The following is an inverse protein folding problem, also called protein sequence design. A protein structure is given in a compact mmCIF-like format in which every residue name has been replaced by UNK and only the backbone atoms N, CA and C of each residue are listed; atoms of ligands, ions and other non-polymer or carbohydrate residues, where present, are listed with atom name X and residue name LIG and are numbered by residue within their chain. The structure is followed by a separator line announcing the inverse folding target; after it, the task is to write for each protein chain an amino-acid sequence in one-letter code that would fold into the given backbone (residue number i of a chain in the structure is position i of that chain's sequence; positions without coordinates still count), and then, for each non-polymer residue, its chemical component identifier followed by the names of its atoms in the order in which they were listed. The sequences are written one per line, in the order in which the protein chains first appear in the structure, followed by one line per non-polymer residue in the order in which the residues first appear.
data_IF_088994843504
#
_entry.id   IF_088994843504
#
_cell.length_a   1.000
_cell.length_b   1.000
_cell.length_c   1.000
_cell.angle_alpha   90.00
_cell.angle_beta   90.00
_cell.angle_gamma   90.00
#
_symmetry.space_group_name_H-M   'P 1'
#
loop_
_entity.id
_entity.type
_entity.pdbx_description
1 polymer ?
#
# COMPACT_ATOMS: atom_id res chain seq x y z
N UNK A 1 -1.28 31.32 -17.04
CA UNK A 1 -2.41 32.17 -17.70
C UNK A 1 -3.15 31.44 -18.40
N UNK A 2 -3.06 30.93 -19.72
CA UNK A 2 -4.10 30.49 -20.39
C UNK A 2 -4.67 29.06 -19.93
N UNK A 3 -3.91 28.33 -19.02
CA UNK A 3 -4.78 27.19 -18.19
C UNK A 3 -5.77 28.06 -17.38
N UNK A 4 -5.29 28.83 -16.46
CA UNK A 4 -6.38 29.67 -15.32
C UNK A 4 -7.74 30.40 -16.35
N UNK A 5 -7.26 30.60 -17.41
CA UNK A 5 -8.43 31.89 -17.64
C UNK A 5 -9.28 30.43 -18.73
N UNK A 6 -9.00 29.16 -18.74
CA UNK A 6 -9.86 28.60 -19.32
C UNK A 6 -10.70 27.80 -18.04
N UNK A 7 -9.87 27.68 -17.03
CA UNK A 7 -10.60 27.14 -15.77
C UNK A 7 -11.37 28.08 -15.17
N UNK A 8 -11.51 28.85 -15.25
CA UNK A 8 -12.31 30.44 -14.75
C UNK A 8 -13.47 30.31 -15.74
N UNK A 9 -13.19 30.31 -17.11
CA UNK A 9 -14.65 30.71 -17.77
C UNK A 9 -15.57 29.50 -17.92
N UNK A 10 -14.69 27.96 -18.19
CA UNK A 10 -15.83 26.81 -18.09
C UNK A 10 -16.12 26.47 -16.64
N UNK A 11 -15.78 26.32 -15.11
CA UNK A 11 -15.49 26.73 -14.48
C UNK A 11 -15.97 24.79 -14.30
N UNK A 12 -17.51 24.28 -13.52
CA UNK A 12 -17.63 22.56 -13.63
C UNK A 12 -17.96 22.24 -15.01
N UNK A 13 -18.22 22.95 -15.65
CA UNK A 13 -19.00 22.66 -16.94
C UNK A 13 -17.87 22.17 -17.50
N UNK A 14 -17.63 21.50 -18.82
CA UNK A 14 -16.64 20.61 -19.52
C UNK A 14 -16.77 21.15 -21.04
N UNK A 15 -17.69 22.02 -21.02
CA UNK A 15 -18.41 22.90 -22.74
C UNK A 15 -17.98 24.01 -22.80
N UNK A 16 -17.22 24.71 -23.47
CA UNK A 16 -16.91 26.17 -23.66
C UNK A 16 -18.33 26.94 -23.65
N UNK A 17 -18.91 27.33 -22.80
CA UNK A 17 -19.61 28.33 -23.11
C UNK A 17 -19.38 29.81 -23.55
N UNK A 18 -17.74 29.88 -23.10
CA UNK A 18 -16.91 31.23 -23.54
C UNK A 18 -15.83 31.06 -24.39
N UNK A 19 -15.31 30.92 -25.47
CA UNK A 19 -14.39 30.50 -26.13
C UNK A 19 -12.74 32.04 -25.38
N UNK A 20 -11.99 31.72 -25.15
CA UNK A 20 -11.27 32.06 -24.28
C UNK A 20 -10.64 33.48 -25.30
N UNK A 21 -10.38 33.06 -26.88
CA UNK A 21 -9.60 33.64 -27.87
C UNK A 21 -11.08 35.32 -27.81
N UNK A 22 -11.78 34.95 -27.90
CA UNK A 22 -13.16 35.87 -28.04
C UNK A 22 -12.79 36.80 -26.88
N UNK A 23 -13.06 36.18 -25.45
CA UNK A 23 -12.77 36.70 -24.38
C UNK A 23 -11.92 37.68 -24.25
N UNK A 24 -10.37 37.30 -24.64
CA UNK A 24 -9.26 38.22 -24.51
C UNK A 24 -9.93 39.31 -25.55
N UNK A 25 -10.01 38.55 -26.80
CA UNK A 25 -10.27 40.35 -27.89
C UNK A 25 -11.30 41.30 -27.86
N UNK A 26 -12.13 40.64 -26.96
CA UNK A 26 -13.57 41.21 -26.05
C UNK A 26 -12.68 42.62 -25.18
N UNK A 27 -11.98 41.72 -23.65
CA UNK A 27 -11.21 42.55 -23.07
C UNK A 27 -10.14 43.62 -23.61
N UNK A 28 -9.61 43.42 -24.77
CA UNK A 28 -8.65 44.43 -25.27
C UNK A 28 -9.31 45.47 -26.22
N UNK A 29 -10.28 44.95 -26.99
CA UNK A 29 -11.20 46.20 -27.37
C UNK A 29 -11.86 46.92 -26.20
N UNK A 30 -12.43 46.94 -25.18
CA UNK A 30 -12.71 47.06 -24.61
C UNK A 30 -11.69 48.36 -23.41
N UNK A 31 -10.28 47.65 -23.17
CA UNK A 31 -9.18 48.70 -22.73
C UNK A 31 -8.32 47.71 -23.30
N UNK A 32 -7.75 48.94 -24.02
CA UNK A 32 -6.20 48.07 -25.39
C UNK A 32 -5.21 48.60 -24.53
N UNK A 33 -5.42 49.41 -23.32
CA UNK A 33 -4.35 50.21 -22.13
C UNK A 33 -3.66 49.19 -21.59
N UNK A 34 -4.72 48.07 -20.79
CA UNK A 34 -4.43 47.27 -20.36
C UNK A 34 -3.99 46.05 -20.77
N UNK A 35 -4.61 45.57 -22.19
CA UNK A 35 -4.79 44.55 -22.66
C UNK A 35 -4.05 44.52 -24.29
N UNK A 36 -2.56 45.38 -23.73
CA UNK A 36 -1.77 45.41 -24.60
C UNK A 36 -0.83 44.45 -25.83
N UNK A 37 -0.82 42.94 -24.84
CA UNK A 37 0.16 42.05 -25.37
C UNK A 37 -0.26 41.31 -26.81
N UNK A 38 0.43 41.51 -27.59
CA UNK A 38 0.62 40.84 -29.12
C UNK A 38 1.26 39.23 -28.72
N UNK A 39 1.69 38.79 -27.74
CA UNK A 39 2.05 37.57 -27.22
C UNK A 39 0.71 36.46 -27.07
N UNK A 40 -0.05 37.51 -26.26
CA UNK A 40 -1.43 37.03 -25.45
C UNK A 40 -1.97 36.61 -26.78
N UNK A 41 -2.55 37.56 -27.66
CA UNK A 41 -3.46 36.85 -29.18
C UNK A 41 -3.07 35.78 -29.41
N UNK A 42 -1.90 35.42 -29.61
CA UNK A 42 -1.37 33.98 -30.23
C UNK A 42 -1.34 32.48 -28.83
N UNK A 43 -0.96 32.82 -27.77
CA UNK A 43 -0.91 31.97 -26.64
C UNK A 43 -2.24 31.81 -26.40
N UNK A 44 -3.45 32.39 -26.09
CA UNK A 44 -4.61 32.43 -25.54
C UNK A 44 -5.73 31.91 -26.36
N UNK A 45 -5.54 30.23 -25.66
CA UNK A 45 -6.81 29.40 -26.83
C UNK A 45 -7.58 28.25 -25.98
N UNK A 46 -8.38 28.26 -26.46
CA UNK A 46 -9.42 27.42 -25.91
C UNK A 46 -8.16 25.51 -25.75
N UNK A 47 -8.23 25.29 -24.51
CA UNK A 47 -7.69 24.05 -24.17
C UNK A 47 -8.99 22.95 -24.26
N UNK A 48 -8.62 21.81 -25.17
CA UNK A 48 -9.33 20.81 -24.91
C UNK A 48 -9.65 20.11 -23.89
N UNK A 49 -11.09 19.83 -23.38
CA UNK A 49 -11.71 19.21 -22.34
C UNK A 49 -10.64 18.29 -21.31
N UNK A 50 -10.60 17.16 -21.92
CA UNK A 50 -9.32 16.26 -21.69
C UNK A 50 -7.73 16.90 -20.91
N UNK A 51 -6.89 17.88 -21.91
CA UNK A 51 -5.66 18.90 -21.84
C UNK A 51 -6.06 19.23 -20.02
N UNK A 52 -7.58 19.91 -20.69
CA UNK A 52 -7.74 21.10 -18.96
C UNK A 52 -8.03 19.87 -17.83
N UNK A 53 -8.73 19.06 -17.88
CA UNK A 53 -8.70 18.48 -16.53
C UNK A 53 -8.03 18.08 -15.85
N UNK A 54 -6.54 17.00 -16.74
CA UNK A 54 -5.23 16.79 -16.61
C UNK A 54 -4.33 18.06 -15.91
N UNK A 55 -4.79 19.23 -16.60
CA UNK A 55 -4.35 20.30 -15.93
C UNK A 55 -4.57 20.30 -14.99
N UNK A 56 -6.08 20.60 -14.25
CA UNK A 56 -6.83 20.49 -13.11
C UNK A 56 -6.02 19.37 -11.79
N UNK A 57 -6.15 18.53 -12.40
CA UNK A 57 -5.57 17.74 -11.26
C UNK A 57 -4.06 17.98 -10.92
N UNK A 58 -2.76 18.18 -12.26
CA UNK A 58 -1.89 18.73 -11.45
C UNK A 58 -2.09 19.95 -10.74
N UNK A 59 -2.51 20.94 -10.79
CA UNK A 59 -2.66 22.29 -10.17
C UNK A 59 -3.19 21.81 -8.44
N UNK A 60 -4.28 20.73 -8.67
CA UNK A 60 -4.89 20.19 -7.26
C UNK A 60 -3.38 19.54 -6.41
N UNK A 61 -2.66 18.61 -7.32
CA UNK A 61 -1.03 18.82 -6.32
C UNK A 61 -0.16 19.37 -6.71
N UNK A 62 -0.09 20.43 -7.32
CA UNK A 62 0.60 21.70 -6.49
C UNK A 62 0.23 22.27 -5.65
N UNK A 63 -0.81 22.39 -5.26
CA UNK A 63 -1.76 23.15 -4.23
C UNK A 63 -1.54 22.27 -2.71
N UNK A 64 -2.26 21.13 -3.02
CA UNK A 64 -1.58 20.22 -1.81
C UNK A 64 -0.32 19.91 -1.61
N UNK A 65 0.85 20.17 -2.29
CA UNK A 65 1.95 19.85 -2.39
C UNK A 65 2.95 21.52 -1.10
N UNK A 66 1.86 22.48 -1.60
CA UNK A 66 2.13 23.78 -1.23
C UNK A 66 1.39 23.86 0.66
N UNK A 67 0.44 23.02 1.07
CA UNK A 67 0.04 22.74 2.05
C UNK A 67 0.95 21.84 2.75
N UNK A 68 1.47 21.06 2.29
CA UNK A 68 2.21 20.12 2.28
C UNK A 68 3.59 20.60 3.09
N UNK A 69 4.07 21.41 2.38
CA UNK A 69 5.31 22.51 2.75
C UNK A 69 4.99 23.51 3.71
N UNK A 70 3.62 24.12 3.69
CA UNK A 70 3.47 24.75 5.08
C UNK A 70 3.44 24.34 6.54
N UNK A 71 2.63 22.88 6.42
CA UNK A 71 2.70 21.65 7.65
C UNK A 71 4.55 21.56 8.03
N UNK A 72 5.51 22.27 6.64
CA UNK A 72 6.89 21.53 7.88
C UNK A 72 7.58 22.96 7.96
N UNK A 73 6.94 24.43 7.64
CA UNK A 73 7.73 25.88 7.95
C UNK A 73 8.02 25.79 9.33
N UNK A 74 9.21 26.60 9.36
CA UNK A 74 9.66 26.78 10.74
C UNK A 74 8.81 27.93 11.33
N UNK A 75 8.71 27.63 12.72
CA UNK A 75 7.69 28.72 13.46
C UNK A 75 6.26 28.33 13.59
N UNK A 76 5.51 27.35 12.61
CA UNK A 76 4.46 27.03 12.80
C UNK A 76 3.86 26.36 14.09
N UNK A 77 2.61 26.49 14.26
CA UNK A 77 1.79 25.70 15.15
C UNK A 77 2.14 24.55 15.45
N UNK A 78 1.47 23.64 16.73
CA UNK A 78 1.86 22.13 16.46
C UNK A 78 0.37 21.78 15.94
N UNK A 79 -0.38 22.51 15.86
CA UNK A 79 -1.95 22.01 15.29
C UNK A 79 -1.80 21.88 14.15
N UNK A 80 -0.99 22.59 13.35
CA UNK A 80 -0.83 23.39 11.79
C UNK A 80 0.40 22.18 11.27
N UNK A 81 1.44 21.93 11.86
CA UNK A 81 2.36 20.74 11.68
C UNK A 81 2.22 19.74 11.89
N UNK A 82 0.90 19.59 12.81
CA UNK A 82 0.15 17.92 13.02
C UNK A 82 -0.77 17.46 11.74
N UNK A 83 -1.28 17.80 10.98
CA UNK A 83 -2.07 18.23 9.72
C UNK A 83 -0.96 17.93 8.36
N UNK A 84 0.01 17.51 8.65
CA UNK A 84 1.10 17.01 7.48
C UNK A 84 0.59 15.24 7.14
N UNK A 85 0.41 14.61 7.92
CA UNK A 85 -0.42 13.55 7.80
C UNK A 85 -1.50 13.21 6.82
N UNK A 86 -2.07 14.40 6.89
CA UNK A 86 -3.71 14.54 6.01
C UNK A 86 -2.94 14.47 4.93
N UNK A 87 -2.24 16.09 4.55
CA UNK A 87 -2.38 16.33 3.44
C UNK A 87 -1.06 15.26 2.46
N UNK A 88 0.05 15.19 2.89
CA UNK A 88 0.47 14.03 2.74
C UNK A 88 0.03 12.99 2.11
N UNK A 89 -1.21 12.16 2.57
CA UNK A 89 -1.89 11.29 2.52
C UNK A 89 -3.15 11.82 1.28
N UNK A 90 -3.91 13.38 1.50
CA UNK A 90 -4.01 13.29 0.18
C UNK A 90 -3.42 13.82 -0.82
N UNK A 91 -2.45 14.11 -0.42
CA UNK A 91 -1.37 14.58 -2.21
C UNK A 91 -1.03 12.84 -2.90
N UNK A 92 -1.01 12.06 -2.13
CA UNK A 92 -0.77 10.41 -2.13
C UNK A 92 -1.55 9.85 -3.44
N UNK A 93 -3.52 10.05 -2.60
CA UNK A 93 -4.68 9.63 -3.19
C UNK A 93 -4.84 10.55 -4.24
N UNK A 94 -4.58 12.07 -4.45
CA UNK A 94 -5.20 12.87 -5.40
C UNK A 94 -3.78 12.28 -6.93
N UNK A 95 -2.55 12.01 -6.12
CA UNK A 95 -1.38 11.82 -7.25
C UNK A 95 -1.81 10.24 -8.24
N UNK A 96 -2.16 9.32 -7.48
CA UNK A 96 -2.98 7.62 -7.86
C UNK A 96 -4.20 8.22 -8.71
N UNK A 97 -5.06 9.25 -8.32
CA UNK A 97 -5.93 9.52 -9.26
C UNK A 97 -5.59 9.99 -10.66
N UNK A 98 -4.81 11.02 -10.44
CA UNK A 98 -4.06 11.80 -11.47
C UNK A 98 -3.63 10.47 -12.70
N UNK A 99 -2.88 9.39 -12.34
CA UNK A 99 -2.81 8.38 -13.33
C UNK A 99 -3.85 7.92 -13.69
N UNK A 100 -4.23 7.83 -12.48
CA UNK A 100 -5.79 6.40 -13.09
C UNK A 100 -6.93 7.16 -13.98
N UNK A 101 -6.64 8.50 -13.99
CA UNK A 101 -8.03 9.02 -14.55
C UNK A 101 -7.31 9.31 -16.15
N UNK A 102 -6.11 9.41 -16.45
CA UNK A 102 -5.05 9.76 -17.90
C UNK A 102 -5.32 8.38 -18.03
N UNK A 103 -6.37 8.51 -19.18
CA UNK A 103 -6.75 7.21 -20.09
C UNK A 103 -6.79 7.57 -21.41
N UNK A 104 -5.65 7.12 -22.58
CA UNK A 104 -5.44 7.56 -24.18
C UNK A 104 -4.52 8.72 -24.38
N UNK A 105 -3.28 8.10 -24.17
CA UNK A 105 -1.94 9.53 -24.66
C UNK A 105 -1.72 10.34 -24.12
N UNK A 106 -1.22 9.59 -22.51
CA UNK A 106 -0.78 10.44 -21.76
C UNK A 106 0.58 10.71 -21.32
N UNK A 107 1.41 9.94 -22.59
CA UNK A 107 2.71 10.01 -22.46
C UNK A 107 3.55 11.44 -21.66
N UNK A 108 2.87 12.42 -22.38
CA UNK A 108 3.54 13.65 -21.96
C UNK A 108 2.95 14.04 -20.13
N UNK A 109 1.57 13.75 -20.29
CA UNK A 109 1.22 14.15 -18.61
C UNK A 109 1.82 12.82 -17.89
N UNK A 110 2.33 12.18 -18.10
CA UNK A 110 3.24 10.95 -17.46
C UNK A 110 4.47 12.03 -17.00
N UNK A 111 5.07 12.06 -18.13
CA UNK A 111 6.31 12.81 -17.32
C UNK A 111 6.37 14.32 -16.63
N UNK A 112 5.12 14.96 -16.62
CA UNK A 112 5.03 15.87 -16.02
C UNK A 112 4.53 15.09 -14.73
N UNK A 113 3.56 14.23 -14.35
CA UNK A 113 3.14 13.82 -12.92
C UNK A 113 5.07 13.14 -12.29
N UNK A 114 6.05 12.57 -12.96
CA UNK A 114 7.18 11.86 -12.92
C UNK A 114 7.98 13.57 -12.16
N UNK A 115 8.01 14.28 -12.86
CA UNK A 115 8.93 15.61 -12.70
C UNK A 115 8.14 16.24 -11.20
N UNK A 116 6.92 15.90 -11.02
CA UNK A 116 6.16 16.35 -9.82
C UNK A 116 6.47 14.98 -8.54
N UNK A 117 6.55 14.12 -8.96
CA UNK A 117 6.58 12.85 -7.73
C UNK A 117 8.47 13.46 -7.42
N UNK A 118 9.35 13.92 -8.48
CA UNK A 118 10.74 14.08 -8.30
C UNK A 118 10.94 15.51 -7.28
N UNK A 119 10.25 16.54 -7.31
CA UNK A 119 9.88 17.69 -6.78
C UNK A 119 9.16 17.34 -5.55
N UNK A 120 8.37 16.42 -4.97
CA UNK A 120 7.72 16.31 -4.04
C UNK A 120 8.60 15.28 -2.88
N UNK A 121 9.70 14.15 -3.54
CA UNK A 121 10.52 13.49 -2.75
C UNK A 121 11.54 14.41 -2.35
N UNK A 122 11.87 15.47 -2.67
CA UNK A 122 12.77 16.47 -2.24
C UNK A 122 12.31 16.90 -0.83
N UNK A 123 11.01 17.05 -0.64
CA UNK A 123 10.10 16.88 0.91
C UNK A 123 11.18 15.79 2.08
N UNK A 124 11.68 14.61 1.29
CA UNK A 124 12.15 13.85 2.45
C UNK A 124 13.19 14.81 2.73
N UNK A 125 13.59 15.40 2.93
CA UNK A 125 15.42 15.87 3.37
C UNK A 125 14.86 16.79 4.39
N UNK A 126 14.13 17.27 4.25
CA UNK A 126 13.43 18.15 5.27
C UNK A 126 12.80 17.43 6.97
N UNK A 127 12.61 16.37 6.73
CA UNK A 127 11.86 15.27 7.98
C UNK A 127 12.93 15.36 8.96
N UNK A 128 14.03 15.62 9.15
CA UNK A 128 14.55 16.20 10.33
C UNK A 128 14.04 17.58 11.07
N UNK A 129 13.73 18.03 10.60
CA UNK A 129 13.23 20.25 10.72
C UNK A 129 11.89 19.79 10.97
N UNK A 130 10.76 18.77 10.78
CA UNK A 130 9.48 18.53 11.29
C UNK A 130 9.15 18.09 12.54
N UNK A 131 8.31 18.36 12.48
CA UNK A 131 7.31 17.86 14.54
C UNK A 131 6.75 16.87 14.01
N UNK A 132 6.11 16.77 12.93
CA UNK A 132 4.98 15.79 12.26
C UNK A 132 5.39 15.07 11.18
N UNK A 133 6.01 15.77 10.31
CA UNK A 133 6.32 15.32 9.23
C UNK A 133 7.69 14.71 8.96
N UNK A 134 7.76 13.72 9.93
CA UNK A 134 8.95 12.84 10.09
C UNK A 134 9.56 11.65 9.12
N UNK A 135 8.74 11.08 8.62
CA UNK A 135 8.87 10.21 7.78
C UNK A 135 9.28 10.27 6.27
N UNK A 136 10.37 9.94 5.76
CA UNK A 136 10.70 9.93 4.22
C UNK A 136 9.48 9.55 3.22
N UNK A 137 9.10 7.88 4.00
CA UNK A 137 8.16 7.21 2.82
C UNK A 137 7.07 8.08 2.65
N UNK A 138 6.82 9.08 3.70
CA UNK A 138 5.42 10.01 3.26
C UNK A 138 5.31 11.20 2.04
N UNK A 139 6.75 11.13 1.79
CA UNK A 139 7.03 11.81 0.01
C UNK A 139 7.19 10.74 -0.84
N UNK A 140 7.47 9.43 -0.41
CA UNK A 140 7.60 8.10 -1.60
C UNK A 140 6.70 8.11 -2.37
N UNK A 141 5.96 9.04 -3.63
CA UNK A 141 4.98 8.60 -4.53
C UNK A 141 4.87 7.63 -4.80
N UNK A 142 4.13 6.50 -5.42
CA UNK A 142 4.27 5.44 -6.61
C UNK A 142 4.31 5.65 -8.04
N UNK A 143 5.04 4.81 -8.63
CA UNK A 143 5.67 4.86 -10.08
C UNK A 143 4.03 4.71 -10.44
N UNK A 144 3.63 4.79 -11.99
CA UNK A 144 3.19 4.90 -12.89
C UNK A 144 2.44 3.04 -13.10
N UNK A 145 3.69 2.42 -13.36
CA UNK A 145 3.16 0.84 -13.16
C UNK A 145 2.75 0.48 -12.13
N UNK A 146 3.28 0.62 -11.21
CA UNK A 146 2.89 0.56 -10.03
C UNK A 146 1.21 0.60 -9.58
N UNK A 147 1.05 2.18 -9.96
CA UNK A 147 -0.66 2.27 -9.32
C UNK A 147 -1.17 1.58 -10.87
N UNK A 148 -1.14 1.80 -11.84
CA UNK A 148 -1.53 1.08 -13.00
C UNK A 148 -2.21 -0.38 -12.87
N UNK A 149 -0.72 -1.09 -12.28
CA UNK A 149 -0.93 -2.70 -12.30
C UNK A 149 -2.13 -2.89 -10.69
N UNK A 150 -1.28 -2.05 -9.60
CA UNK A 150 -2.68 -2.12 -8.73
C UNK A 150 -4.18 -1.85 -9.17
N UNK A 151 -4.14 -0.96 -9.77
CA UNK A 151 -5.25 -0.65 -10.33
C UNK A 151 -6.11 -0.85 -11.23
N UNK A 152 -5.64 -1.62 -12.07
CA UNK A 152 -6.09 -2.98 -13.33
C UNK A 152 -6.63 -4.27 -12.23
N UNK A 153 -5.66 -4.22 -11.13
CA UNK A 153 -5.66 -6.08 -10.26
C UNK A 153 -6.72 -5.17 -8.96
N UNK A 154 -7.51 -4.45 -8.92
CA UNK A 154 -8.20 -3.69 -8.04
C UNK A 154 -9.21 -4.54 -7.59
N UNK A 155 -10.53 -4.48 -6.55
CA UNK A 155 -10.34 -5.32 -5.31
C UNK A 155 -10.79 -6.86 -5.57
N UNK A 156 -10.75 -7.32 -6.51
CA UNK A 156 -11.44 -8.34 -6.96
C UNK A 156 -10.50 -9.65 -6.92
N UNK A 157 -9.29 -9.09 -6.33
CA UNK A 157 -8.68 -10.47 -4.99
C UNK A 157 -8.72 -9.78 -4.19
N UNK A 158 -9.45 -9.28 -3.21
CA UNK A 158 -9.64 -10.13 -1.90
C UNK A 158 -10.38 -11.76 -2.10
N UNK A 159 -9.28 -12.34 -1.84
CA UNK A 159 -9.43 -13.40 -1.40
C UNK A 159 -10.31 -14.04 -0.58
N UNK A 160 -11.01 -15.26 -1.68
CA UNK A 160 -11.88 -15.48 -1.04
C UNK A 160 -11.81 -17.43 -0.19
N UNK A 161 -10.39 -16.98 0.17
CA UNK A 161 -9.80 -18.06 0.89
C UNK A 161 -9.70 -17.40 2.53
N UNK A 162 -10.01 -16.41 2.78
CA UNK A 162 -10.46 -15.84 4.03
C UNK A 162 -11.71 -16.19 5.44
N UNK A 163 -12.72 -16.43 4.47
CA UNK A 163 -13.72 -16.56 5.22
C UNK A 163 -14.24 -17.96 5.48
N UNK A 164 -13.29 -19.15 4.73
CA UNK A 164 -13.47 -20.62 4.45
C UNK A 164 -12.53 -21.03 5.40
N UNK A 165 -11.36 -20.44 5.67
CA UNK A 165 -10.20 -20.66 6.61
C UNK A 165 -10.21 -20.92 7.92
N UNK A 166 -11.05 -19.67 8.26
CA UNK A 166 -11.79 -19.49 9.70
C UNK A 166 -12.81 -20.57 10.05
N UNK A 167 -13.28 -20.53 9.48
CA UNK A 167 -14.60 -21.82 9.96
C UNK A 167 -13.72 -22.91 10.12
N UNK A 168 -12.78 -23.65 9.22
CA UNK A 168 -12.28 -24.52 9.30
C UNK A 168 -11.23 -24.81 10.53
N UNK A 169 -10.39 -23.61 10.64
CA UNK A 169 -9.68 -23.63 12.07
C UNK A 169 -10.40 -23.80 13.14
N UNK A 170 -11.44 -23.34 13.08
CA UNK A 170 -12.47 -22.99 14.52
C UNK A 170 -12.99 -24.69 14.74
N UNK A 171 -13.57 -25.70 13.53
CA UNK A 171 -13.78 -26.75 13.26
C UNK A 171 -13.00 -27.74 13.84
N UNK A 172 -11.53 -27.44 13.28
CA UNK A 172 -10.30 -28.35 13.70
C UNK A 172 -10.04 -28.19 14.81
N UNK A 173 -10.10 -26.90 15.82
CA UNK A 173 -9.56 -26.62 17.27
C UNK A 173 -11.04 -27.34 17.90
N UNK A 174 -12.34 -27.27 17.21
CA UNK A 174 -13.52 -28.28 18.02
C UNK A 174 -13.39 -29.65 17.98
N UNK A 175 -12.66 -30.42 17.01
CA UNK A 175 -12.56 -31.61 17.11
C UNK A 175 -10.87 -31.91 17.80
N UNK A 176 -9.97 -30.73 18.12
CA UNK A 176 -9.22 -31.08 18.91
C UNK A 176 -9.36 -31.02 20.81
N UNK A 177 -10.37 -30.33 20.60
CA UNK A 177 -10.84 -29.87 22.39
C UNK A 177 -12.18 -30.89 23.07
N UNK A 178 -12.84 -31.23 22.07
CA UNK A 178 -13.75 -31.30 22.32
C UNK A 178 -13.67 -33.04 22.99
N UNK A 179 -14.50 -33.40 24.18
CA UNK A 179 -14.09 -34.69 24.83
C UNK A 179 -15.81 -35.76 24.66
N UNK A 180 -15.78 -35.09 23.89
CA UNK A 180 -16.72 -35.83 22.92
C UNK A 180 -16.74 -36.94 21.93
N UNK A 181 -15.44 -36.32 21.27
CA UNK A 181 -15.27 -37.20 19.98
C UNK A 181 -14.08 -38.00 20.77
N UNK A 182 -13.81 -38.43 21.90
CA UNK A 182 -12.40 -38.86 22.62
C UNK A 182 -12.59 -40.94 21.81
N UNK A 183 -13.55 -41.55 21.60
CA UNK A 183 -13.30 -42.56 20.62
C UNK A 183 -12.72 -42.67 19.27
N UNK A 184 -12.78 -41.41 18.44
CA UNK A 184 -12.53 -41.45 17.30
C UNK A 184 -11.17 -40.80 17.09
N UNK A 185 -10.31 -40.18 18.44
CA UNK A 185 -9.32 -39.63 18.28
C UNK A 185 -7.94 -40.98 18.43
N UNK A 186 -8.82 -41.96 19.64
CA UNK A 186 -8.20 -42.99 20.18
C UNK A 186 -7.97 -43.75 18.61
N UNK A 187 -9.43 -44.45 17.98
CA UNK A 187 -9.29 -45.09 16.55
C UNK A 187 -8.17 -44.68 15.92
N UNK A 188 -8.28 -43.06 15.48
CA UNK A 188 -7.33 -42.37 14.22
C UNK A 188 -5.60 -42.87 14.98
N UNK A 189 -5.64 -42.75 16.41
CA UNK A 189 -4.38 -42.84 16.92
C UNK A 189 -3.77 -44.40 16.78
N UNK A 190 -4.89 -44.99 16.96
CA UNK A 190 -4.14 -46.31 16.93
C UNK A 190 -3.60 -46.83 15.19
N UNK A 191 -4.45 -46.36 14.57
CA UNK A 191 -4.72 -46.60 12.87
C UNK A 191 -2.95 -45.96 12.57
N UNK A 192 -2.74 -44.76 12.99
CA UNK A 192 -1.10 -44.05 12.55
C UNK A 192 -0.22 -44.87 13.04
N UNK A 193 -0.47 -45.04 14.77
CA UNK A 193 0.41 -46.03 15.39
C UNK A 193 0.80 -47.76 14.98
N UNK A 194 -0.25 -47.97 14.56
CA UNK A 194 0.09 -49.57 13.41
C UNK A 194 0.67 -49.57 11.96
N UNK A 195 0.18 -47.59 11.19
CA UNK A 195 1.27 -47.45 10.17
C UNK A 195 2.30 -46.91 10.28
N UNK A 196 2.61 -46.35 11.92
CA UNK A 196 4.12 -46.04 11.99
C UNK A 196 5.02 -47.38 12.61
N UNK A 197 4.20 -48.44 12.80
CA UNK A 197 4.90 -49.17 13.55
C UNK A 197 4.73 -50.66 12.29
N UNK A 198 4.20 -50.50 11.17
CA UNK A 198 4.63 -50.69 10.25
C UNK A 198 5.84 -50.52 9.19
N UNK A 199 5.68 -49.47 9.17
CA UNK A 199 6.83 -48.38 9.16
C UNK A 199 8.37 -48.35 8.98
N UNK A 200 8.18 -48.11 10.80
CA UNK A 200 9.31 -48.50 11.33
C UNK A 200 10.10 -49.78 11.32
N UNK A 201 8.68 -50.89 11.26
CA UNK A 201 9.18 -52.42 11.41
C UNK A 201 9.67 -52.90 9.79
N UNK A 202 9.21 -52.08 8.67
CA UNK A 202 9.81 -52.16 7.29
C UNK A 202 11.19 -51.83 7.21
N UNK A 203 11.83 -50.43 8.20
CA UNK A 203 12.81 -49.69 7.94
C UNK A 203 14.07 -50.72 9.10
N UNK A 204 13.27 -51.24 10.28
CA UNK A 204 14.13 -52.50 10.97
C UNK A 204 14.68 -53.82 10.04
N UNK A 205 13.75 -54.14 8.78
CA UNK A 205 14.09 -55.28 7.63
C UNK A 205 14.99 -54.61 6.73
N UNK A 206 15.34 -53.58 6.01
CA UNK A 206 16.34 -52.63 5.17
C UNK A 206 17.34 -52.84 6.38
N UNK A 207 18.17 -52.55 7.36
CA UNK A 207 19.17 -52.31 8.56
C UNK A 207 19.40 -53.52 8.93
N UNK A 208 18.52 -54.49 9.11
CA UNK A 208 19.53 -55.98 8.99
C UNK A 208 20.35 -56.67 8.35
N UNK A 209 20.21 -55.90 7.10
CA UNK A 209 21.33 -56.60 6.15
C UNK A 209 22.73 -55.61 5.81
N UNK A 210 22.90 -54.62 7.08
CA UNK A 210 24.16 -53.52 6.72
C UNK A 210 24.83 -53.38 7.99
N UNK A 211 24.62 -54.60 8.92
CA UNK A 211 25.73 -54.44 10.53
C UNK A 211 25.52 -55.91 10.48
N UNK A 212 26.24 -56.40 9.77
CA UNK A 212 27.73 -57.51 10.05
C UNK A 212 29.20 -56.87 9.72
N UNK A 213 29.86 -56.55 10.80
CA UNK A 213 30.64 -56.50 11.68
C UNK A 213 31.16 -55.80 12.66
N UNK A 214 32.08 -55.87 13.34
CA UNK A 214 32.64 -55.52 14.13
C UNK A 214 32.41 -55.48 15.90
N UNK A 215 32.29 -57.02 16.87
CA UNK A 215 31.97 -57.30 18.11
C UNK A 215 32.86 -56.20 18.83
N UNK A 216 32.02 -55.70 20.22
CA UNK A 216 32.85 -55.85 20.89
C UNK A 216 31.84 -55.75 22.14
N UNK A 217 31.50 -56.78 23.06
CA UNK A 217 31.13 -56.94 24.09
C UNK A 217 30.74 -55.60 25.12
N UNK A 218 29.71 -55.76 26.13
CA UNK A 218 29.40 -56.52 27.19
C UNK A 218 28.68 -55.46 27.94
N UNK A 219 27.94 -56.63 28.76
CA UNK A 219 26.99 -56.99 29.88
C UNK A 219 26.33 -55.38 30.49
N UNK A 220 24.82 -55.96 30.67
CA UNK A 220 23.86 -55.89 31.63
C UNK A 220 23.67 -55.31 32.56
N UNK A 221 22.58 -54.45 33.41
CA UNK A 221 21.17 -54.66 32.93
C UNK A 221 20.30 -53.91 34.31
N UNK A 222 19.11 -53.82 34.30
CA UNK A 222 18.52 -53.39 35.00
C UNK A 222 17.37 -52.47 35.23
N UNK A 223 16.48 -51.89 36.01
CA UNK A 223 15.75 -51.38 36.02
C UNK A 223 15.90 -50.16 37.30
N UNK A 224 15.30 -48.87 37.37
CA UNK A 224 14.33 -48.73 38.22
C UNK A 224 13.87 -47.06 38.30
N UNK A 225 12.14 -46.96 38.47
CA UNK A 225 11.63 -46.17 38.37
C UNK A 225 12.03 -44.93 39.48
N UNK A 226 11.97 -43.54 39.26
CA UNK A 226 11.47 -42.89 40.20
C UNK A 226 10.79 -41.45 39.85
N UNK A 227 9.90 -41.35 41.10
CA UNK A 227 8.90 -40.84 40.90
C UNK A 227 9.16 -38.99 41.39
N UNK A 228 9.20 -38.12 41.40
CA UNK A 228 9.18 -36.75 41.86
C UNK A 228 8.30 -36.21 42.43
N UNK A 229 8.23 -36.11 43.60
CA UNK A 229 7.26 -35.49 44.50
C UNK A 229 8.16 -33.84 44.72
N UNK A 230 7.59 -32.55 44.85
CA UNK A 230 7.69 -31.27 44.80
C UNK A 230 7.59 -30.99 46.38
N UNK A 231 8.82 -30.16 46.83
CA UNK A 231 8.27 -29.55 48.50
C UNK A 231 7.92 -27.82 47.73
N UNK A 232 7.52 -27.24 48.32
CA UNK A 232 7.06 -25.73 48.27
C UNK A 232 7.75 -25.01 49.25
N UNK A 233 9.36 -24.26 49.01
CA UNK A 233 9.25 -23.37 50.21
C UNK A 233 9.02 -22.38 50.68
N UNK A 234 7.98 -22.53 52.44
CA UNK A 234 8.15 -20.62 53.08
C UNK A 234 9.37 -20.12 53.27
N UNK A 235 9.31 -19.17 53.18
CA UNK A 235 10.37 -17.81 53.82
C UNK A 235 9.65 -17.34 54.91
N UNK A 236 9.96 -17.04 56.02
CA UNK A 236 9.79 -16.28 56.88
C UNK A 236 10.34 -14.73 56.51
#
# INVERSE_FOLDING_TARGET
LNYWLNDKLRGANSDPKICVKTFYQKSKAADGNIFKSTLLDKKLYNIDKYHLENMRRLYDLYNIRSEVSGTMAQGISEEQSALCLTFTKECYEKYRDAIINCRGGCLYFYSILTEFKNKYKEFSYYTNTSNYCKFEELFDLPDYETVIKVYKTGPFKRIITLPVLFPLLGMFFMFIFSDTLTPFRQKAFEKIRSTKNMLLGARSRSNELLLYNSDNDNIIGDHEEYSIKYYSVGNY
#
